data_IF_056412068796
#
_entry.id   IF_056412068796
#
_cell.length_a   1.000
_cell.length_b   1.000
_cell.length_c   1.000
_cell.angle_alpha   90.00
_cell.angle_beta   90.00
_cell.angle_gamma   90.00
#
_symmetry.space_group_name_H-M   'P 1'
#
loop_
_entity.id
_entity.type
_entity.pdbx_description
1 polymer ?
#
# COMPACT_ATOMS: atom_id res chain seq x y z
N UNK A 1 3.93 11.65 19.00
CA UNK A 1 4.53 12.96 18.15
C UNK A 1 5.09 11.75 17.32
N UNK A 2 4.71 11.50 15.97
CA UNK A 2 5.57 10.94 14.83
C UNK A 2 6.51 11.43 14.53
N UNK A 3 7.74 10.98 14.85
CA UNK A 3 9.29 11.19 14.27
C UNK A 3 9.85 11.91 12.99
N UNK A 4 9.93 12.90 12.59
CA UNK A 4 10.56 13.14 10.99
C UNK A 4 11.69 12.60 11.21
N UNK A 5 12.47 11.59 10.92
CA UNK A 5 13.58 11.42 10.37
C UNK A 5 14.12 11.45 8.94
N UNK A 6 15.89 12.39 8.74
CA UNK A 6 16.56 12.63 7.69
C UNK A 6 17.51 10.94 7.72
N UNK A 7 16.69 10.36 6.56
CA UNK A 7 17.60 9.02 5.74
C UNK A 7 18.92 9.21 5.93
N UNK A 8 19.19 10.19 6.02
CA UNK A 8 20.55 10.41 5.39
C UNK A 8 21.43 10.46 7.14
N UNK A 9 20.52 11.18 7.91
CA UNK A 9 21.13 11.20 9.28
C UNK A 9 22.40 10.39 10.09
N UNK A 10 23.70 10.42 10.07
CA UNK A 10 24.54 9.85 10.60
C UNK A 10 24.03 8.90 12.14
N UNK A 11 22.84 9.29 12.57
CA UNK A 11 21.94 8.55 13.46
C UNK A 11 21.09 7.75 13.21
N UNK A 12 20.83 8.26 11.83
CA UNK A 12 19.27 7.42 11.14
C UNK A 12 18.53 6.18 12.08
N UNK A 13 19.21 5.30 11.68
CA UNK A 13 19.13 3.48 12.28
C UNK A 13 18.86 3.71 13.85
N UNK A 14 19.35 4.52 15.10
CA UNK A 14 19.34 4.53 16.19
C UNK A 14 17.71 5.44 16.23
N UNK A 15 17.64 6.46 15.56
CA UNK A 15 16.25 7.43 15.75
C UNK A 15 15.32 6.30 14.90
N UNK A 16 15.57 5.86 14.17
CA UNK A 16 14.12 4.89 13.57
C UNK A 16 14.41 3.71 14.48
N UNK A 17 14.97 3.50 15.40
CA UNK A 17 14.88 2.23 16.73
C UNK A 17 13.95 3.01 17.51
N UNK A 18 14.37 4.25 17.66
CA UNK A 18 13.38 4.80 18.96
C UNK A 18 11.60 5.31 18.27
N UNK A 19 11.70 5.43 17.22
CA UNK A 19 10.43 5.71 16.88
C UNK A 19 9.67 4.78 16.59
N UNK A 20 10.18 3.39 16.20
CA UNK A 20 9.51 1.94 16.60
C UNK A 20 9.24 1.13 17.88
N UNK A 21 10.23 1.48 18.81
CA UNK A 21 10.07 1.25 19.93
C UNK A 21 9.19 1.86 21.18
N UNK A 22 8.89 3.46 20.48
CA UNK A 22 8.37 4.34 21.60
C UNK A 22 6.94 4.15 21.15
N UNK A 23 6.57 4.85 19.55
CA UNK A 23 5.43 5.31 18.74
C UNK A 23 4.75 4.21 18.10
N UNK A 24 5.73 3.27 17.36
CA UNK A 24 5.52 2.36 16.31
C UNK A 24 5.82 2.81 14.94
N UNK A 25 5.84 4.40 14.55
CA UNK A 25 5.61 5.22 13.49
C UNK A 25 6.88 5.97 12.53
N UNK A 26 7.70 6.20 12.05
CA UNK A 26 8.49 7.38 11.64
C UNK A 26 8.06 7.67 10.45
N UNK A 27 8.85 8.87 10.13
CA UNK A 27 8.17 10.06 8.72
C UNK A 27 10.00 10.13 8.03
N UNK A 28 9.75 9.49 7.19
CA UNK A 28 11.64 9.99 6.42
C UNK A 28 11.59 10.78 5.48
N UNK A 29 12.56 11.49 5.53
CA UNK A 29 13.09 12.75 4.25
C UNK A 29 14.35 12.30 3.95
N UNK A 30 14.34 12.86 2.65
CA UNK A 30 15.64 12.68 1.90
C UNK A 30 16.32 10.99 1.71
N UNK A 31 15.16 10.39 1.24
CA UNK A 31 15.41 8.63 0.81
C UNK A 31 15.78 8.60 -0.51
N UNK A 32 15.74 9.76 -1.73
CA UNK A 32 15.70 10.38 -2.42
C UNK A 32 16.35 11.27 -3.01
N UNK A 33 17.56 11.06 -3.80
CA UNK A 33 17.48 12.83 -4.31
C UNK A 33 16.60 13.45 -5.00
N UNK A 34 16.02 13.25 -5.79
CA UNK A 34 14.98 13.30 -6.67
C UNK A 34 13.60 12.92 -6.69
N UNK A 35 12.68 13.67 -7.01
CA UNK A 35 11.25 12.98 -7.09
C UNK A 35 11.48 11.90 -8.30
N UNK A 36 10.64 11.08 -7.95
CA UNK A 36 10.63 9.35 -9.01
C UNK A 36 9.62 10.04 -9.94
N UNK A 37 9.44 10.22 -11.09
CA UNK A 37 8.32 10.10 -11.94
C UNK A 37 7.14 9.54 -11.82
N UNK A 38 7.80 7.43 -11.75
CA UNK A 38 7.08 7.05 -11.48
C UNK A 38 6.02 7.02 -10.43
N UNK A 39 6.02 7.70 -9.28
CA UNK A 39 5.25 7.78 -8.07
C UNK A 39 3.94 8.61 -9.15
N UNK A 40 3.77 9.45 -10.44
CA UNK A 40 2.86 10.07 -10.71
C UNK A 40 2.48 8.91 -11.79
N UNK A 41 3.31 8.64 -12.65
CA UNK A 41 2.23 7.59 -13.61
C UNK A 41 1.61 6.59 -12.72
N UNK A 42 2.33 5.99 -11.46
CA UNK A 42 1.20 4.87 -11.10
C UNK A 42 0.04 5.36 -10.37
N UNK A 43 0.10 6.93 -9.76
CA UNK A 43 -1.41 7.43 -9.21
C UNK A 43 -2.15 7.49 -10.18
N UNK A 44 -1.88 7.83 -11.33
CA UNK A 44 -2.57 8.05 -12.71
C UNK A 44 -3.56 6.43 -12.73
N UNK A 45 -2.71 5.72 -12.87
CA UNK A 45 -2.86 3.77 -12.95
C UNK A 45 -3.98 3.44 -11.90
N UNK A 46 -3.58 3.57 -10.71
CA UNK A 46 -4.72 3.61 -9.64
C UNK A 46 -5.95 4.02 -9.58
N UNK A 47 -5.88 5.36 -10.00
CA UNK A 47 -7.15 6.56 -10.05
C UNK A 47 -7.96 5.90 -11.24
N UNK A 48 -7.11 5.67 -12.36
CA UNK A 48 -7.77 4.94 -13.54
C UNK A 48 -8.92 3.91 -13.45
N UNK A 49 -7.63 2.62 -12.89
CA UNK A 49 -8.35 1.43 -12.05
C UNK A 49 -9.70 1.55 -11.38
N UNK A 50 -9.44 2.50 -10.45
CA UNK A 50 -10.50 2.24 -9.36
C UNK A 50 -11.79 3.18 -9.69
N UNK A 51 -11.83 3.94 -11.03
CA UNK A 51 -12.81 4.74 -11.75
C UNK A 51 -13.49 3.40 -13.02
N UNK A 52 -12.92 2.73 -13.15
CA UNK A 52 -13.43 1.25 -13.71
C UNK A 52 -15.13 1.32 -13.23
N UNK A 53 -16.09 0.77 -13.95
CA UNK A 53 -16.80 0.05 -13.64
C UNK A 53 -17.16 -1.02 -12.49
N UNK A 54 -17.70 -1.83 -11.56
CA UNK A 54 -17.39 -2.75 -10.58
C UNK A 54 -17.35 -3.91 -11.89
N UNK A 55 -18.15 -4.65 -12.67
CA UNK A 55 -18.01 -5.79 -13.32
C UNK A 55 -16.80 -5.43 -14.12
N UNK A 56 -16.21 -4.43 -14.40
CA UNK A 56 -14.44 -4.43 -14.88
C UNK A 56 -13.63 -5.29 -13.74
N UNK A 57 -13.81 -4.31 -12.64
CA UNK A 57 -13.05 -4.74 -11.59
C UNK A 57 -12.98 -6.12 -11.08
N UNK A 58 -14.19 -5.98 -10.92
CA UNK A 58 -14.07 -7.67 -10.33
C UNK A 58 -14.27 -9.16 -11.49
N UNK A 59 -13.10 -8.82 -12.53
CA UNK A 59 -12.91 -9.55 -13.43
C UNK A 59 -11.31 -10.11 -12.64
N UNK A 60 -10.66 -8.95 -12.20
CA UNK A 60 -9.43 -9.63 -11.61
C UNK A 60 -9.45 -9.91 -10.14
N UNK A 61 -10.68 -10.44 -9.30
CA UNK A 61 -11.02 -10.53 -8.05
C UNK A 61 -9.35 -11.53 -7.35
N UNK A 62 -9.72 -11.03 -6.23
CA UNK A 62 -8.70 -11.29 -5.24
C UNK A 62 -8.49 -13.05 -5.11
N UNK A 63 -7.37 -13.50 -5.27
CA UNK A 63 -7.30 -14.69 -6.03
C UNK A 63 -6.89 -15.57 -4.18
N UNK A 64 -7.29 -14.95 -2.87
CA UNK A 64 -7.02 -15.50 -1.72
C UNK A 64 -5.70 -15.40 -1.36
N UNK A 65 -5.44 -15.91 -0.04
CA UNK A 65 -4.79 -15.83 0.53
C UNK A 65 -3.21 -16.26 0.25
N UNK A 66 -3.15 -17.22 -0.38
CA UNK A 66 -2.00 -18.31 -0.72
C UNK A 66 -1.14 -17.22 -2.13
N UNK A 67 -1.92 -17.00 -3.24
CA UNK A 67 -1.23 -16.15 -3.93
C UNK A 67 -1.48 -14.35 -3.58
N UNK A 68 -2.19 -14.22 -3.05
CA UNK A 68 -2.57 -12.81 -2.32
C UNK A 68 -2.47 -11.36 -3.34
N UNK A 69 -3.03 -11.61 -4.61
CA UNK A 69 -2.77 -10.92 -5.97
C UNK A 69 -4.39 -10.61 -6.01
N UNK A 70 -4.55 -9.09 -6.60
CA UNK A 70 -6.08 -8.91 -7.48
C UNK A 70 -6.64 -8.04 -6.21
N UNK A 71 -7.72 -8.12 -6.71
CA UNK A 71 -8.65 -6.88 -6.38
C UNK A 71 -9.58 -6.94 -5.47
N UNK A 72 -10.28 -6.72 -4.20
CA UNK A 72 -10.73 -6.72 -3.12
C UNK A 72 -12.01 -5.56 -3.12
N UNK A 73 -12.99 -5.88 -3.00
CA UNK A 73 -14.06 -4.67 -2.97
C UNK A 73 -14.41 -4.56 -1.79
N UNK A 74 -15.35 -3.05 -1.12
CA UNK A 74 -16.26 -2.83 -0.45
C UNK A 74 -16.80 -4.10 0.64
N UNK A 75 -15.89 -4.19 1.85
CA UNK A 75 -16.93 -4.55 2.31
C UNK A 75 -16.53 -6.36 2.69
N UNK A 76 -15.69 -6.64 1.41
CA UNK A 76 -15.10 -7.86 1.90
C UNK A 76 -14.01 -8.08 3.09
N UNK A 77 -13.30 -7.68 2.74
CA UNK A 77 -12.02 -7.29 4.37
C UNK A 77 -12.65 -6.83 5.31
N UNK A 78 -12.89 -8.25 6.18
CA UNK A 78 -13.49 -8.15 7.70
C UNK A 78 -12.38 -8.48 9.11
N UNK A 79 -12.11 -7.48 10.02
CA UNK A 79 -10.93 -7.05 11.13
C UNK A 79 -11.97 -8.84 11.75
N UNK A 80 -13.14 -8.14 11.72
CA UNK A 80 -14.24 -9.23 13.04
C UNK A 80 -15.39 -9.42 12.43
N UNK A 81 -14.99 -10.72 11.89
CA UNK A 81 -16.30 -11.33 11.13
C UNK A 81 -17.74 -11.00 11.25
N UNK A 82 -18.11 -10.86 12.40
CA UNK A 82 -19.35 -10.09 12.95
C UNK A 82 -19.93 -8.83 12.91
N UNK A 83 -18.72 -8.00 12.38
CA UNK A 83 -18.88 -6.45 12.41
C UNK A 83 -18.77 -6.41 10.39
N UNK A 84 -19.47 -4.84 9.96
CA UNK A 84 -19.32 -4.79 9.16
C UNK A 84 -17.87 -4.49 8.13
N UNK A 85 -17.75 -4.82 7.27
CA UNK A 85 -16.59 -4.67 6.32
C UNK A 85 -16.34 -3.40 5.81
N UNK A 86 -14.95 -3.06 5.78
CA UNK A 86 -14.05 -2.15 5.46
C UNK A 86 -14.58 -1.03 4.48
N UNK A 87 -15.30 -0.13 4.50
CA UNK A 87 -15.77 0.97 3.37
C UNK A 87 -14.05 1.15 2.65
N UNK A 88 -13.63 -0.20 2.41
CA UNK A 88 -12.31 0.77 1.11
C UNK A 88 -12.45 -0.48 0.20
N UNK A 89 -11.52 -0.20 -0.97
CA UNK A 89 -11.19 -0.81 -2.51
C UNK A 89 -9.84 -1.19 -2.55
N UNK A 90 -9.13 -2.46 -2.65
CA UNK A 90 -7.64 -2.57 -3.32
C UNK A 90 -7.35 -3.03 -3.91
N UNK A 91 -6.17 -3.39 -4.56
CA UNK A 91 -5.58 -4.42 -5.39
C UNK A 91 -4.30 -4.65 -4.95
N UNK A 92 -4.17 -5.66 -4.73
CA UNK A 92 -2.68 -6.25 -4.54
C UNK A 92 -1.81 -6.78 -5.74
N UNK A 93 -0.99 -6.41 -6.01
CA UNK A 93 0.02 -6.20 -6.88
C UNK A 93 1.04 -6.86 -6.42
N UNK A 94 2.11 -7.72 -7.07
CA UNK A 94 2.99 -8.24 -7.04
C UNK A 94 3.75 -7.64 -8.60
N UNK A 95 5.34 -8.04 -8.35
CA UNK A 95 6.57 -7.84 -9.70
C UNK A 95 5.87 -8.13 -10.86
N UNK A 96 5.77 -7.98 -12.27
CA UNK A 96 5.49 -8.70 -13.23
C UNK A 96 5.51 -9.93 -13.90
N UNK A 97 6.72 -10.43 -13.27
CA UNK A 97 7.38 -11.60 -13.56
C UNK A 97 6.88 -12.87 -12.69
N UNK A 98 5.52 -11.96 -11.20
CA UNK A 98 4.84 -13.05 -10.71
C UNK A 98 3.76 -12.83 -10.69
N UNK A 99 2.58 -11.71 -11.10
CA UNK A 99 1.73 -11.51 -12.12
C UNK A 99 1.43 -12.88 -12.67
N UNK A 100 0.47 -13.79 -12.41
CA UNK A 100 -0.48 -14.52 -12.82
C UNK A 100 -1.30 -14.06 -13.88
N UNK A 101 -1.22 -15.30 -15.27
CA UNK A 101 -1.91 -14.55 -16.53
C UNK A 101 -3.39 -14.54 -16.59
#
# INVERSE_FOLDING_TARGET
>A
MIPIIDFRDENCVEKMRNAYTTCGFAVFTHVYDEWLSEFADWKQLVDEFFLLPLDKKKKYSYSGVKENIGYNWLEEERLTPTMPGDLKESYNWVSPDRMQE
#
